data_IF_915669981909
#
_entry.id   IF_915669981909
#
_cell.length_a   1.000
_cell.length_b   1.000
_cell.length_c   1.000
_cell.angle_alpha   90.00
_cell.angle_beta   90.00
_cell.angle_gamma   90.00
#
_symmetry.space_group_name_H-M   'P 1'
#
loop_
_entity.id
_entity.type
_entity.pdbx_description
1 polymer ?
#
# COMPACT_ATOMS: atom_id res chain seq x y z
N UNK A 1 56.91 20.71 -1.58
CA UNK A 1 55.65 21.54 -2.57
C UNK A 1 54.30 20.63 -1.44
N UNK A 2 53.66 21.44 -1.10
CA UNK A 2 52.39 21.39 -0.32
C UNK A 2 51.20 21.22 -1.11
N UNK A 3 50.19 20.37 -1.64
CA UNK A 3 49.38 20.42 -2.55
C UNK A 3 47.98 20.62 -1.33
N UNK A 4 47.25 21.37 -1.14
CA UNK A 4 46.36 21.10 -0.25
C UNK A 4 44.76 20.60 -1.43
N UNK A 5 44.88 19.52 -0.94
CA UNK A 5 43.51 18.94 -1.55
C UNK A 5 42.55 19.65 -0.69
N UNK A 6 41.29 21.02 -1.49
CA UNK A 6 40.39 21.42 -1.40
C UNK A 6 38.77 20.19 -1.22
N UNK A 7 38.77 18.96 -0.58
CA UNK A 7 37.46 18.51 -0.77
C UNK A 7 36.25 18.87 -0.31
N UNK A 8 35.70 19.69 -1.61
CA UNK A 8 34.05 20.38 -1.39
C UNK A 8 33.23 19.06 -0.97
N UNK A 9 33.34 18.94 0.12
CA UNK A 9 31.86 18.39 0.54
C UNK A 9 30.74 19.25 0.00
N UNK A 10 30.03 18.26 -1.10
CA UNK A 10 29.07 18.81 -1.67
C UNK A 10 28.22 17.92 -1.06
N UNK A 11 27.45 18.40 0.12
CA UNK A 11 26.42 18.52 0.65
C UNK A 11 25.32 18.20 -0.19
N UNK A 12 24.73 17.12 -0.41
CA UNK A 12 23.29 17.06 -2.08
C UNK A 12 22.50 17.30 -0.39
N UNK A 13 22.26 19.08 -0.75
CA UNK A 13 20.84 18.87 0.06
C UNK A 13 19.82 18.79 -0.25
N UNK A 14 19.06 17.73 -0.15
CA UNK A 14 17.82 18.10 -0.96
C UNK A 14 17.17 19.11 -0.29
N UNK A 15 16.12 19.70 -1.81
CA UNK A 15 15.63 20.90 -1.17
C UNK A 15 14.70 20.69 0.07
N UNK A 16 14.32 21.19 0.89
CA UNK A 16 13.28 21.63 1.67
C UNK A 16 11.45 21.55 0.43
N UNK A 17 10.23 21.02 0.44
CA UNK A 17 9.40 20.50 -0.49
C UNK A 17 8.80 22.33 -0.01
N UNK A 18 8.75 22.94 -1.12
CA UNK A 18 7.94 24.30 -1.56
C UNK A 18 6.67 23.55 -0.86
N UNK A 19 5.87 25.15 -0.33
CA UNK A 19 4.86 25.11 0.48
C UNK A 19 3.87 24.63 -0.30
N UNK A 20 2.73 24.23 -0.25
CA UNK A 20 1.21 24.02 -1.30
C UNK A 20 0.54 25.53 -0.79
N UNK A 21 0.14 26.04 -1.65
CA UNK A 21 -1.16 27.44 -1.81
C UNK A 21 -2.74 27.00 -2.22
N UNK A 22 -2.53 25.30 -2.88
CA UNK A 22 -4.18 24.68 -2.56
C UNK A 22 -4.82 23.71 -1.16
N UNK A 23 -5.91 23.54 -0.94
CA UNK A 23 -6.61 23.57 0.16
C UNK A 23 -6.31 21.65 -0.54
N UNK A 24 -6.06 20.91 0.55
CA UNK A 24 -5.73 19.61 0.43
C UNK A 24 -7.07 18.71 0.90
N UNK A 25 -8.21 19.18 2.14
CA UNK A 25 -9.33 18.58 2.74
C UNK A 25 -10.30 18.86 1.21
N UNK A 26 -10.92 17.37 1.86
CA UNK A 26 -11.69 16.97 0.57
C UNK A 26 -11.12 16.28 -0.61
N UNK A 27 -9.86 16.22 -0.24
CA UNK A 27 -8.88 15.60 -1.51
C UNK A 27 -8.70 13.70 -1.48
N UNK A 28 -8.68 13.19 -2.59
CA UNK A 28 -9.06 11.67 -2.38
C UNK A 28 -7.55 11.29 -3.04
N UNK A 29 -6.73 10.29 -2.96
CA UNK A 29 -5.46 10.04 -3.66
C UNK A 29 -5.30 8.63 -3.48
N UNK A 30 -5.07 7.97 -4.88
CA UNK A 30 -4.79 6.39 -5.07
C UNK A 30 -3.43 6.38 -5.13
N UNK A 31 -2.73 5.25 -4.30
CA UNK A 31 -1.39 4.94 -3.79
C UNK A 31 -1.13 3.93 -4.86
N UNK A 32 -0.15 4.42 -5.72
CA UNK A 32 0.66 3.53 -6.54
C UNK A 32 1.94 2.47 -5.63
N UNK A 33 1.78 1.58 -5.59
CA UNK A 33 2.40 0.50 -4.43
C UNK A 33 3.26 0.28 -5.53
N UNK A 34 3.27 -0.38 -6.46
CA UNK A 34 4.12 -0.46 -7.45
C UNK A 34 4.84 0.21 -8.47
N UNK A 35 4.93 1.18 -8.16
CA UNK A 35 5.74 2.11 -8.10
C UNK A 35 6.84 2.49 -7.14
N UNK A 36 6.47 2.01 -5.80
CA UNK A 36 7.54 2.25 -4.80
C UNK A 36 8.73 1.71 -4.67
N UNK A 37 9.59 2.13 -4.01
CA UNK A 37 10.93 1.37 -3.84
C UNK A 37 10.50 0.80 -2.61
N UNK A 38 10.48 -0.99 -3.15
CA UNK A 38 9.84 -1.75 -1.58
C UNK A 38 11.72 -2.02 -0.61
N UNK A 39 11.67 -1.31 0.20
CA UNK A 39 13.01 -1.79 0.93
C UNK A 39 13.04 -2.93 1.81
N UNK A 40 11.80 -3.29 2.33
CA UNK A 40 11.21 -4.52 3.05
C UNK A 40 9.89 -4.53 2.74
N UNK A 41 9.43 -5.65 2.27
CA UNK A 41 10.34 -7.34 1.21
C UNK A 41 11.52 -6.16 0.43
N UNK A 42 12.47 -7.11 0.34
CA UNK A 42 13.35 -6.96 -0.87
C UNK A 42 12.67 -7.18 -2.26
N UNK A 43 12.71 -6.10 -2.90
CA UNK A 43 12.62 -5.90 -4.33
C UNK A 43 12.08 -7.14 -4.86
N UNK A 44 12.45 -8.38 -5.09
CA UNK A 44 11.48 -9.54 -5.31
C UNK A 44 10.16 -10.05 -5.01
N UNK A 45 10.43 -9.88 -3.52
CA UNK A 45 9.08 -10.60 -2.95
C UNK A 45 8.03 -8.96 -2.45
N UNK A 46 8.62 -7.66 -2.81
CA UNK A 46 7.95 -6.38 -2.94
C UNK A 46 7.12 -6.17 -3.77
N UNK A 47 7.66 -6.63 -5.30
CA UNK A 47 6.60 -6.84 -6.61
C UNK A 47 5.93 -7.97 -6.86
N UNK A 48 6.04 -8.74 -6.00
CA UNK A 48 4.84 -10.25 -5.87
C UNK A 48 3.69 -9.65 -5.32
N UNK A 49 3.99 -8.71 -3.70
CA UNK A 49 2.91 -8.01 -3.04
C UNK A 49 2.31 -7.09 -3.42
N UNK A 50 2.88 -6.39 -4.35
CA UNK A 50 2.43 -5.20 -4.74
C UNK A 50 1.69 -5.20 -6.53
N UNK A 51 2.04 -6.81 -6.74
CA UNK A 51 1.13 -7.02 -7.90
C UNK A 51 -0.06 -8.05 -7.66
N UNK A 52 0.01 -8.14 -6.16
CA UNK A 52 -1.16 -9.22 -5.31
C UNK A 52 -2.28 -7.72 -4.87
N UNK A 53 -1.54 -7.16 -3.98
CA UNK A 53 -2.52 -6.07 -3.19
C UNK A 53 -2.87 -4.97 -4.21
N UNK A 54 -2.41 -4.93 -5.40
CA UNK A 54 -2.36 -4.09 -6.57
C UNK A 54 -2.65 -2.56 -5.97
N UNK A 55 -2.87 -1.25 -6.65
CA UNK A 55 -3.35 -0.03 -6.72
C UNK A 55 -4.65 -0.26 -5.96
N UNK A 56 -4.62 -0.71 -4.55
CA UNK A 56 -6.07 -0.70 -3.77
C UNK A 56 -5.69 0.45 -2.32
N UNK A 57 -4.96 1.11 -2.29
CA UNK A 57 -5.02 2.00 -1.25
C UNK A 57 -5.03 3.17 -1.39
N UNK A 58 -6.68 3.82 -0.90
CA UNK A 58 -6.96 5.06 -1.10
C UNK A 58 -6.82 5.99 0.33
N UNK A 59 -6.19 7.44 -0.10
CA UNK A 59 -5.70 8.27 1.34
C UNK A 59 -6.83 9.71 1.02
N UNK A 60 -7.83 9.57 1.75
CA UNK A 60 -8.45 10.65 1.66
C UNK A 60 -8.30 11.72 3.05
N UNK A 61 -8.16 12.90 2.75
CA UNK A 61 -8.15 14.18 3.98
C UNK A 61 -9.56 14.87 3.94
N UNK A 62 -10.39 14.53 4.69
CA UNK A 62 -11.72 14.76 4.93
C UNK A 62 -11.56 16.58 5.29
N UNK A 63 -10.91 16.76 6.08
CA UNK A 63 -10.57 17.90 6.96
C UNK A 63 -9.20 17.97 7.17
N UNK A 64 -8.79 19.32 7.20
CA UNK A 64 -7.20 19.73 7.97
C UNK A 64 -6.98 21.04 8.16
N UNK A 65 -6.54 21.22 9.57
CA UNK A 65 -5.89 22.60 9.91
C UNK A 65 -4.60 22.50 9.68
N UNK A 66 -3.63 23.80 9.52
CA UNK A 66 -2.36 23.88 9.65
C UNK A 66 -1.68 23.02 10.22
N UNK A 67 -1.99 22.12 11.70
CA UNK A 67 -1.01 21.40 11.88
C UNK A 67 -2.08 19.83 12.39
N UNK A 68 -2.47 19.56 12.09
CA UNK A 68 -3.31 18.42 12.61
C UNK A 68 -4.34 18.12 11.21
N UNK A 69 -4.28 16.81 10.36
CA UNK A 69 -5.51 16.32 9.59
C UNK A 69 -6.29 15.16 10.33
N UNK A 70 -7.14 15.16 9.73
CA UNK A 70 -8.07 13.32 9.42
C UNK A 70 -7.36 12.97 8.58
N UNK A 71 -6.97 11.53 8.35
CA UNK A 71 -7.08 10.69 7.08
C UNK A 71 -7.66 9.55 7.38
N UNK A 72 -9.13 9.26 6.47
CA UNK A 72 -9.25 8.02 6.06
C UNK A 72 -8.44 7.26 5.33
N UNK A 73 -8.79 5.80 5.42
CA UNK A 73 -7.15 5.04 4.63
C UNK A 73 -8.33 3.96 4.19
N UNK A 74 -8.93 3.77 3.02
CA UNK A 74 -9.83 3.18 2.58
C UNK A 74 -9.35 1.64 1.65
N UNK A 75 -10.14 1.11 0.84
CA UNK A 75 -9.36 0.40 -0.43
C UNK A 75 -10.27 0.54 -1.70
N UNK A 76 -10.23 0.69 -2.93
CA UNK A 76 -10.22 1.37 -4.33
C UNK A 76 -9.74 0.75 -5.43
N UNK A 77 -10.49 1.42 -6.47
CA UNK A 77 -9.38 1.71 -7.67
C UNK A 77 -9.22 3.32 -8.20
N UNK A 78 -8.70 3.54 -9.57
CA UNK A 78 -8.80 4.85 -10.17
C UNK A 78 -10.44 4.99 -10.89
N UNK A 79 -11.02 4.16 -10.31
CA UNK A 79 -12.56 4.75 -10.97
C UNK A 79 -13.42 4.30 -9.79
N UNK A 80 -12.89 4.30 -8.83
CA UNK A 80 -14.59 3.97 -7.11
C UNK A 80 -13.98 3.64 -6.37
N UNK A 81 -14.25 4.04 -5.33
CA UNK A 81 -13.65 3.07 -3.82
C UNK A 81 -14.74 1.80 -3.98
N UNK A 82 -13.78 1.12 -2.82
CA UNK A 82 -14.33 -0.17 -2.16
C UNK A 82 -15.45 -0.31 -1.24
N UNK A 83 -16.41 -0.21 -1.95
CA UNK A 83 -17.75 0.07 -0.79
C UNK A 83 -17.91 -0.94 0.10
N UNK A 84 -17.48 -2.05 0.20
CA UNK A 84 -17.36 -3.32 0.56
C UNK A 84 -16.71 -3.55 1.81
N UNK A 85 -15.75 -2.30 1.77
CA UNK A 85 -14.37 -2.57 2.95
C UNK A 85 -14.81 -0.85 3.57
N UNK A 86 -15.07 -0.46 5.15
CA UNK A 86 -15.18 0.46 5.75
C UNK A 86 -13.75 1.13 5.60
N UNK A 87 -13.63 2.61 5.29
CA UNK A 87 -12.52 3.05 5.42
C UNK A 87 -11.88 3.50 7.04
N UNK A 88 -11.03 3.67 7.58
CA UNK A 88 -10.30 3.34 8.44
C UNK A 88 -9.88 4.97 8.78
N UNK A 89 -10.29 5.39 10.16
CA UNK A 89 -10.11 6.94 10.29
C UNK A 89 -8.63 7.08 11.14
N UNK A 90 -7.64 7.84 10.50
CA UNK A 90 -6.69 7.70 11.24
C UNK A 90 -6.31 9.70 11.84
N UNK A 91 -5.85 9.53 13.40
CA UNK A 91 -5.10 11.28 13.56
C UNK A 91 -3.83 11.28 12.51
N UNK A 92 -3.72 12.55 11.89
CA UNK A 92 -2.69 12.53 11.06
C UNK A 92 -1.94 13.94 11.68
N UNK A 93 -0.16 14.38 12.14
CA UNK A 93 0.03 15.38 11.96
C UNK A 93 0.04 16.30 10.51
N UNK A 94 -0.04 17.44 10.13
CA UNK A 94 0.20 18.42 9.14
C UNK A 94 1.01 19.20 9.55
N UNK A 95 2.22 19.14 8.49
CA UNK A 95 2.99 20.84 8.65
C UNK A 95 3.35 20.68 6.83
N UNK A 96 2.62 21.89 6.29
CA UNK A 96 2.87 22.44 5.06
C UNK A 96 4.29 22.02 4.09
N UNK A 97 4.60 21.23 3.08
CA UNK A 97 3.37 20.74 2.80
C UNK A 97 3.45 18.98 2.92
N UNK A 98 4.23 18.48 4.08
CA UNK A 98 3.91 17.09 4.31
C UNK A 98 2.95 16.70 5.45
N UNK A 99 2.07 15.25 5.38
CA UNK A 99 1.56 14.69 6.70
C UNK A 99 2.07 13.84 6.92
N UNK A 100 2.32 13.64 8.49
CA UNK A 100 2.10 11.93 8.55
C UNK A 100 1.02 11.11 9.60
N UNK A 101 1.27 10.20 9.43
CA UNK A 101 -0.32 9.26 10.08
C UNK A 101 -0.01 8.12 10.38
N UNK A 102 -0.38 7.44 11.71
CA UNK A 102 0.17 6.16 11.92
C UNK A 102 -1.19 5.05 12.75
N UNK A 103 -1.22 4.11 13.03
CA UNK A 103 -2.32 3.56 13.41
C UNK A 103 -1.59 1.91 14.16
N UNK A 104 -2.25 1.64 15.11
CA UNK A 104 -1.92 0.41 15.65
C UNK A 104 -1.99 -0.66 15.06
N UNK A 105 -3.47 -0.64 14.56
CA UNK A 105 -3.70 -1.91 13.26
C UNK A 105 -4.79 -1.46 12.64
N UNK A 106 -4.47 -1.69 11.65
CA UNK A 106 -4.79 -1.11 10.22
C UNK A 106 -5.31 -2.80 9.51
N UNK A 107 -6.47 -3.06 9.21
CA UNK A 107 -7.11 -4.25 9.02
C UNK A 107 -7.96 -4.33 7.71
N UNK A 108 -7.58 -4.95 7.03
CA UNK A 108 -8.52 -4.85 5.50
C UNK A 108 -8.67 -6.23 5.18
N UNK A 109 -9.20 -6.46 4.34
CA UNK A 109 -10.02 -7.76 3.29
C UNK A 109 -9.45 -8.31 1.95
N UNK A 110 -8.77 -9.13 1.44
CA UNK A 110 -8.06 -9.24 0.48
C UNK A 110 -8.21 -10.95 0.20
N UNK A 111 -9.07 -11.38 -0.92
CA UNK A 111 -9.34 -12.25 -1.18
C UNK A 111 -9.81 -13.76 -0.61
N UNK A 112 -10.59 -13.13 0.36
CA UNK A 112 -11.12 -13.85 1.40
C UNK A 112 -10.51 -13.42 2.77
N UNK A 113 -9.84 -13.45 2.84
CA UNK A 113 -8.60 -13.10 4.24
C UNK A 113 -8.16 -12.28 4.49
N UNK A 114 -8.53 -11.79 5.75
CA UNK A 114 -8.13 -10.99 6.56
C UNK A 114 -6.75 -10.70 6.84
N UNK A 115 -6.31 -9.54 6.66
CA UNK A 115 -4.42 -8.84 6.83
C UNK A 115 -4.88 -7.71 7.70
N UNK A 116 -4.00 -7.89 8.95
CA UNK A 116 -3.79 -6.87 9.29
C UNK A 116 -2.37 -6.39 9.59
N UNK A 117 -1.69 -5.20 9.41
CA UNK A 117 -0.99 -4.38 9.61
C UNK A 117 -1.24 -3.53 10.52
N UNK A 118 0.23 -4.02 11.41
CA UNK A 118 0.45 -3.60 12.41
C UNK A 118 1.65 -2.39 12.69
N UNK A 119 1.27 -1.67 13.57
CA UNK A 119 2.30 -0.35 13.39
C UNK A 119 2.49 0.40 12.17
N UNK A 120 1.19 0.34 11.53
CA UNK A 120 1.17 1.03 9.85
C UNK A 120 1.54 2.76 10.66
N UNK A 121 2.72 2.81 9.57
CA UNK A 121 2.92 4.67 9.73
C UNK A 121 2.77 5.15 8.17
N UNK A 122 1.92 5.88 7.66
CA UNK A 122 2.21 6.46 6.40
C UNK A 122 2.62 8.22 6.55
N UNK A 123 4.01 8.23 5.66
CA UNK A 123 4.32 9.97 5.58
C UNK A 123 4.10 9.79 3.88
N UNK A 124 3.80 11.58 3.41
CA UNK A 124 4.05 11.72 2.24
C UNK A 124 3.56 13.42 2.26
N UNK A 125 4.24 13.63 0.98
CA UNK A 125 3.99 15.44 0.35
C UNK A 125 3.03 15.37 -0.65
N UNK A 126 2.15 16.23 -0.15
CA UNK A 126 1.40 17.06 -1.26
C UNK A 126 1.86 17.83 -2.45
N UNK A 127 1.30 17.56 -3.50
CA UNK A 127 2.01 18.26 -4.40
C UNK A 127 1.13 19.64 -4.53
N UNK A 128 2.27 20.97 -5.29
CA UNK A 128 1.82 22.29 -4.87
C UNK A 128 0.11 22.69 -5.28
N UNK A 129 -0.58 21.78 -5.80
CA UNK A 129 -1.48 21.71 -6.54
C UNK A 129 -2.41 20.76 -6.28
N UNK A 130 -2.27 20.02 -4.92
CA UNK A 130 -3.10 18.66 -4.51
C UNK A 130 -2.84 17.65 -5.32
N UNK A 131 -2.92 17.75 -6.57
CA UNK A 131 -3.34 16.62 -7.26
C UNK A 131 -2.77 15.49 -7.52
N UNK A 132 -1.65 15.48 -6.40
CA UNK A 132 -0.94 14.26 -6.20
C UNK A 132 0.21 14.05 -4.63
N UNK A 133 1.17 13.28 -4.94
CA UNK A 133 1.35 13.10 -3.06
C UNK A 133 2.77 12.19 -3.77
N UNK A 134 3.95 12.72 -3.30
CA UNK A 134 4.97 12.17 -3.23
C UNK A 134 5.75 12.14 -2.76
N UNK A 135 7.24 11.31 -2.33
CA UNK A 135 8.58 10.93 -1.63
C UNK A 135 7.19 10.27 -0.46
N UNK A 136 6.65 9.45 -0.71
CA UNK A 136 5.50 8.66 0.40
C UNK A 136 6.23 7.42 0.69
N UNK A 137 6.12 7.33 1.91
CA UNK A 137 6.82 5.97 3.01
C UNK A 137 5.54 5.35 3.52
N UNK A 138 5.53 4.46 3.61
CA UNK A 138 4.58 3.23 4.12
C UNK A 138 5.23 2.35 4.96
N UNK A 139 5.15 2.09 6.04
CA UNK A 139 5.96 1.32 7.29
C UNK A 139 5.05 0.83 8.06
N UNK A 140 5.09 -0.92 8.62
CA UNK A 140 4.74 -1.40 9.17
C UNK A 140 4.83 -2.90 9.24
N UNK A 141 3.96 -3.81 10.15
CA UNK A 141 4.40 -4.72 10.29
C UNK A 141 3.45 -6.08 9.69
N UNK A 142 3.82 -7.08 9.49
CA UNK A 142 2.64 -8.25 8.92
C UNK A 142 2.69 -9.55 9.58
N UNK A 143 1.45 -10.00 10.32
CA UNK A 143 2.19 -11.25 10.81
C UNK A 143 1.86 -12.74 10.12
N UNK A 144 2.97 -13.43 10.08
CA UNK A 144 2.94 -14.73 9.07
C UNK A 144 1.85 -15.41 9.39
N UNK A 145 1.01 -15.46 10.86
CA UNK A 145 0.26 -16.37 11.36
C UNK A 145 -0.91 -16.01 10.33
N UNK A 146 -0.94 -14.69 10.15
CA UNK A 146 -2.49 -14.48 9.63
C UNK A 146 -2.38 -13.99 7.98
N UNK A 147 -1.10 -13.86 7.59
CA UNK A 147 -0.84 -13.66 5.88
C UNK A 147 -0.10 -14.99 5.38
N UNK A 148 -0.31 -16.34 6.34
CA UNK A 148 0.27 -17.87 5.63
C UNK A 148 -1.13 -18.08 4.96
N UNK A 149 -1.97 -17.99 5.26
CA UNK A 149 -3.20 -18.43 4.01
C UNK A 149 -3.47 -17.37 2.24
N UNK A 150 -2.59 -16.44 2.39
CA UNK A 150 -2.41 -15.63 1.07
C UNK A 150 -1.30 -16.43 0.59
N UNK A 151 -0.19 -16.39 1.29
CA UNK A 151 1.35 -16.94 0.71
C UNK A 151 0.82 -18.49 0.68
N UNK A 152 -0.13 -19.29 1.50
CA UNK A 152 -0.17 -20.91 0.89
C UNK A 152 -0.39 -20.61 -0.67
N UNK A 153 -1.26 -19.78 -1.30
CA UNK A 153 -1.77 -19.43 -2.74
C UNK A 153 -0.69 -19.14 -3.65
N UNK A 154 -0.28 -18.25 -3.29
CA UNK A 154 0.87 -17.73 -4.31
C UNK A 154 2.31 -18.75 -4.22
N UNK A 155 2.75 -19.37 -3.03
CA UNK A 155 3.92 -20.13 -2.66
C UNK A 155 3.73 -21.62 -2.50
N UNK A 156 2.80 -21.65 -2.08
CA UNK A 156 2.39 -23.23 -1.43
C UNK A 156 2.72 -23.74 -0.05
N UNK A 157 2.77 -21.83 0.78
CA UNK A 157 3.04 -22.24 1.71
C UNK A 157 2.34 -22.05 2.94
N UNK A 158 1.85 -22.83 4.09
CA UNK A 158 0.43 -22.22 4.53
C UNK A 158 0.79 -22.10 6.32
N UNK A 159 2.17 -22.80 6.63
CA UNK A 159 2.33 -23.19 8.21
C UNK A 159 3.42 -21.81 8.65
N UNK A 160 2.91 -20.94 9.83
CA UNK A 160 3.98 -19.82 10.08
C UNK A 160 5.56 -20.08 10.00
N UNK A 161 5.94 -21.13 10.52
CA UNK A 161 7.64 -21.54 10.45
C UNK A 161 7.86 -21.43 8.94
N UNK A 162 7.07 -22.37 8.19
CA UNK A 162 7.75 -22.58 7.04
C UNK A 162 7.49 -21.52 6.00
N UNK A 163 6.47 -20.00 6.55
CA UNK A 163 6.47 -19.11 5.95
C UNK A 163 7.50 -18.41 6.05
N UNK A 164 7.84 -18.18 7.43
CA UNK A 164 9.50 -17.39 8.18
C UNK A 164 10.46 -17.75 7.45
N UNK A 165 10.50 -19.08 6.92
CA UNK A 165 11.29 -19.40 6.54
C UNK A 165 11.84 -19.36 4.96
N UNK A 166 10.84 -19.42 4.10
CA UNK A 166 10.84 -19.05 3.01
C UNK A 166 11.03 -17.92 2.57
N UNK A 167 10.24 -17.11 3.42
CA UNK A 167 11.14 -15.59 3.00
C UNK A 167 12.27 -15.54 3.92
N UNK A 168 12.76 -15.75 4.69
CA UNK A 168 14.05 -15.60 4.95
C UNK A 168 15.05 -16.32 3.67
N UNK A 169 14.68 -16.70 2.55
CA UNK A 169 15.33 -16.94 1.45
C UNK A 169 15.14 -15.96 0.71
N UNK A 170 14.53 -15.30 0.95
CA UNK A 170 14.73 -13.79 -0.02
C UNK A 170 15.28 -12.45 0.86
N UNK A 171 15.94 -13.16 1.81
CA UNK A 171 16.40 -12.27 2.74
C UNK A 171 15.78 -11.33 3.98
N UNK A 172 14.25 -11.83 4.18
CA UNK A 172 13.30 -11.56 5.13
C UNK A 172 13.71 -12.01 6.53
N UNK A 173 13.19 -11.26 7.89
CA UNK A 173 14.01 -12.13 8.73
C UNK A 173 12.37 -11.79 9.49
N UNK A 174 11.72 -12.63 10.04
CA UNK A 174 10.67 -12.33 10.62
C UNK A 174 11.01 -11.86 12.47
N UNK A 175 10.97 -11.16 12.78
CA UNK A 175 10.85 -10.45 14.42
C UNK A 175 9.35 -11.01 15.15
N UNK A 176 10.24 -10.48 16.46
CA UNK A 176 9.30 -10.05 17.06
C UNK A 176 7.89 -10.03 17.51
N UNK A 177 6.61 -9.96 16.89
CA UNK A 177 4.99 -9.21 17.02
C UNK A 177 5.30 -8.96 18.00
N UNK A 178 4.10 -7.77 18.39
CA UNK A 178 3.25 -7.47 19.63
C UNK A 178 2.85 -8.45 20.84
N UNK A 179 2.39 -9.74 20.33
CA UNK A 179 2.15 -10.44 21.04
C UNK A 179 3.43 -11.17 21.53
N UNK A 180 4.70 -11.18 21.03
CA UNK A 180 5.73 -11.91 21.41
C UNK A 180 6.02 -13.06 20.73
N UNK A 181 5.27 -13.60 19.33
CA UNK A 181 5.75 -14.36 18.67
C UNK A 181 6.38 -13.71 17.84
N UNK A 182 7.46 -15.07 17.36
CA UNK A 182 8.47 -14.25 16.15
C UNK A 182 8.07 -14.64 14.83
N UNK A 183 6.69 -14.12 14.31
CA UNK A 183 6.24 -14.24 13.17
C UNK A 183 5.94 -13.00 12.04
N UNK A 184 6.69 -11.84 12.51
CA UNK A 184 6.17 -10.31 11.90
C UNK A 184 7.18 -10.35 11.21
N UNK A 185 7.14 -9.71 9.57
CA UNK A 185 7.64 -9.23 8.56
C UNK A 185 7.69 -8.25 8.44
N UNK A 186 8.45 -7.41 8.49
CA UNK A 186 9.23 -5.75 8.17
C UNK A 186 8.30 -5.28 7.15
N UNK A 187 7.42 -4.45 6.78
CA UNK A 187 7.00 -3.81 5.62
C UNK A 187 7.34 -2.35 5.58
N UNK A 188 7.76 -1.93 4.44
CA UNK A 188 8.61 -0.62 4.54
C UNK A 188 8.62 -0.68 2.70
N UNK A 189 8.20 0.41 2.12
CA UNK A 189 7.78 1.40 1.10
C UNK A 189 8.30 2.65 0.89
N UNK A 190 9.12 3.12 0.17
CA UNK A 190 9.60 4.34 -0.13
C UNK A 190 9.60 4.72 -1.25
N UNK A 191 9.46 6.29 -1.61
CA UNK A 191 9.44 6.71 -2.73
C UNK A 191 7.68 6.58 -3.34
N UNK A 192 6.95 6.46 -2.43
CA UNK A 192 5.18 5.69 -2.94
C UNK A 192 4.94 7.43 -3.93
N UNK A 193 4.64 7.31 -4.91
CA UNK A 193 3.32 8.14 -5.21
C UNK A 193 1.30 7.91 -5.22
N UNK A 194 1.27 9.14 -5.15
CA UNK A 194 -0.45 8.95 -5.28
C UNK A 194 -1.11 10.07 -6.06
N UNK A 195 -1.79 9.98 -7.25
CA UNK A 195 -2.38 10.51 -7.76
C UNK A 195 -4.13 10.45 -7.37
N UNK A 196 -4.52 11.65 -7.93
CA UNK A 196 -6.36 12.21 -7.05
C UNK A 196 -7.04 11.69 -7.60
N UNK A 197 -8.44 11.21 -7.16
CA UNK A 197 -9.33 10.34 -8.06
C UNK A 197 -10.60 11.17 -7.24
N UNK A 198 -11.66 11.32 -8.65
CA UNK A 198 -12.88 11.96 -8.46
C UNK A 198 -14.00 10.93 -7.48
N UNK A 199 -13.42 10.45 -7.04
CA UNK A 199 -14.65 9.89 -5.66
C UNK A 199 -13.87 10.26 -3.73
N UNK A 200 -15.14 10.07 -2.98
CA UNK A 200 -15.25 9.89 -1.75
C UNK A 200 -14.50 8.76 -0.98
N UNK A 201 -14.02 8.47 -0.06
CA UNK A 201 -14.49 7.18 0.21
C UNK A 201 -16.18 7.33 1.62
N UNK A 202 -16.75 6.23 1.52
CA UNK A 202 -17.34 6.12 1.88
C UNK A 202 -17.38 5.79 4.12
N UNK A 203 -17.84 6.79 4.35
CA UNK A 203 -17.97 6.88 5.92
C UNK A 203 -18.36 5.52 6.99
N UNK A 204 -19.39 5.33 6.13
CA UNK A 204 -19.88 3.36 6.05
C UNK A 204 -20.05 2.79 5.00
N UNK A 205 -19.78 1.26 5.48
CA UNK A 205 -19.61 0.22 4.49
C UNK A 205 -20.98 0.23 4.13
N UNK A 206 -21.83 0.18 3.22
CA UNK A 206 -23.05 -0.77 2.91
C UNK A 206 -23.47 -1.87 3.17
N UNK A 207 -24.52 -2.24 3.46
CA UNK A 207 -24.86 -3.67 3.76
C UNK A 207 -24.45 -4.72 3.24
N UNK A 208 -22.99 -5.03 3.21
CA UNK A 208 -22.04 -5.79 2.86
C UNK A 208 -22.24 -7.13 3.36
N UNK A 209 -22.36 -8.07 2.94
CA UNK A 209 -22.68 -9.64 3.45
C UNK A 209 -20.67 -9.67 3.87
N UNK A 210 -20.89 -9.97 5.41
CA UNK A 210 -19.01 -9.69 5.47
C UNK A 210 -18.82 -11.20 5.06
N UNK A 211 -19.43 -12.29 4.40
CA UNK A 211 -19.15 -13.51 4.18
C UNK A 211 -19.11 -14.10 2.54
N UNK A 212 -19.65 -12.43 2.45
CA UNK A 212 -19.61 -12.94 0.94
C UNK A 212 -18.71 -11.41 -0.52
N UNK A 213 -18.00 -11.39 -1.07
CA UNK A 213 -17.83 -10.36 -1.15
C UNK A 213 -18.67 -9.62 -2.51
N UNK A 214 -20.04 -10.26 -3.04
CA UNK A 214 -21.18 -9.34 -3.07
C UNK A 214 -21.46 -8.05 -2.38
N UNK A 215 -21.02 -7.25 -2.51
CA UNK A 215 -21.85 -5.79 -2.39
C UNK A 215 -23.12 -5.96 -2.87
N UNK A 216 -24.36 -6.34 -2.43
CA UNK A 216 -25.23 -6.27 -2.45
C UNK A 216 -25.94 -5.49 -3.46
N UNK A 217 -25.22 -4.80 -4.03
CA UNK A 217 -25.82 -3.20 -5.07
C UNK A 217 -24.68 -2.97 -6.15
N UNK A 218 -23.21 -3.63 -5.97
CA UNK A 218 -22.60 -4.07 -7.07
C UNK A 218 -22.94 -5.06 -8.01
N UNK A 219 -23.70 -4.54 -8.88
CA UNK A 219 -24.31 -4.94 -10.34
C UNK A 219 -23.20 -5.65 -11.27
N UNK A 220 -22.38 -6.71 -10.48
CA UNK A 220 -21.89 -7.85 -11.34
C UNK A 220 -20.90 -7.48 -12.49
N UNK A 221 -19.77 -6.78 -11.76
CA UNK A 221 -18.58 -6.20 -12.32
C UNK A 221 -17.81 -7.84 -12.91
N UNK A 222 -17.35 -8.24 -13.80
CA UNK A 222 -16.61 -9.47 -14.07
C UNK A 222 -15.19 -9.42 -14.17
N UNK A 223 -15.06 -9.85 -13.19
CA UNK A 223 -13.59 -10.46 -12.28
C UNK A 223 -12.98 -11.16 -13.17
N UNK A 224 -13.68 -12.24 -14.17
CA UNK A 224 -13.53 -13.49 -14.23
C UNK A 224 -12.79 -13.43 -15.69
N UNK A 225 -12.13 -12.54 -16.57
CA UNK A 225 -11.12 -12.68 -17.52
C UNK A 225 -9.51 -12.98 -17.47
N UNK A 226 -8.85 -12.88 -16.23
CA UNK A 226 -7.63 -13.06 -16.32
C UNK A 226 -7.20 -14.17 -16.42
N UNK A 227 -7.33 -15.37 -16.23
CA UNK A 227 -7.17 -16.58 -16.36
C UNK A 227 -7.50 -17.20 -17.53
N UNK A 228 -8.39 -16.84 -18.42
CA UNK A 228 -8.15 -17.58 -19.39
C UNK A 228 -7.37 -17.35 -21.09
N UNK A 229 -6.87 -15.59 -20.63
CA UNK A 229 -6.13 -15.63 -21.88
C UNK A 229 -4.91 -16.18 -22.21
N UNK A 230 -4.59 -16.65 -21.50
CA UNK A 230 -2.74 -17.46 -21.70
C UNK A 230 -3.28 -18.92 -21.97
N UNK A 231 -4.48 -19.30 -22.50
CA UNK A 231 -5.22 -20.48 -23.13
C UNK A 231 -4.85 -20.42 -24.50
N UNK A 232 -4.65 -19.56 -25.47
CA UNK A 232 -5.61 -19.04 -26.92
C UNK A 232 -4.51 -18.68 -28.13
N UNK A 233 -3.10 -18.56 -27.04
CA UNK A 233 -1.85 -17.99 -27.78
C UNK A 233 -1.11 -19.73 -28.35
N UNK A 234 -1.49 -20.55 -27.92
CA UNK A 234 -0.80 -21.80 -28.51
C UNK A 234 -1.38 -22.43 -30.08
N UNK A 235 -1.88 -22.10 -30.38
CA UNK A 235 -2.91 -23.06 -31.26
C UNK A 235 -2.85 -22.33 -32.78
N UNK A 236 -1.65 -21.59 -33.12
CA UNK A 236 -1.53 -20.87 -34.56
C UNK A 236 -0.66 -21.28 -35.28
N UNK A 237 0.25 -21.92 -34.48
CA UNK A 237 1.82 -22.31 -35.13
C UNK A 237 1.97 -23.58 -35.67
N UNK A 238 1.48 -24.23 -36.31
CA UNK A 238 1.33 -25.52 -36.19
C UNK A 238 0.18 -26.57 -37.62
N UNK A 239 0.30 -25.62 -38.70
CA UNK A 239 -0.06 -25.90 -39.87
C UNK A 239 0.47 -24.92 -41.25
N UNK A 240 1.43 -25.57 -41.80
CA UNK A 240 1.90 -25.22 -42.86
C UNK A 240 3.19 -26.83 -43.30
N UNK A 241 2.58 -27.63 -43.44
CA UNK A 241 3.14 -28.18 -44.49
C UNK A 241 1.58 -29.13 -45.58
#
# INVERSE_FOLDING_TARGET
>A
GGGGGSGGDGSDGEADPDPISCDPAGRTWLLDLSGGSWVEPSAGVGDLLADSLGDQFVLELPTGTASSATVLVGLGTAAAANECVQPEVFSAGFSNPTFQTSRQDFRFIESGQAITVQDMTIEATVSSDCDSLYDGTLTGHLDAREFGPFLSDLLGVGDPDEVCQTVASFGLVCSTCSDGGNYCVDLRIEALEAGAVDYTLPVEAEDCDPDSFDCAHSGRMPYGWGVLALGMLGLAARRRE
#
